data_IF_280059758361
#
_entry.id   IF_280059758361
#
_cell.length_a   1.000
_cell.length_b   1.000
_cell.length_c   1.000
_cell.angle_alpha   90.00
_cell.angle_beta   90.00
_cell.angle_gamma   90.00
#
_symmetry.space_group_name_H-M   'P 1'
#
loop_
_entity.id
_entity.type
_entity.pdbx_description
1 polymer ?
#
# COMPACT_ATOMS: atom_id res chain seq x y z
N UNK A 1 -19.24 -2.12 10.26
CA UNK A 1 -18.44 -1.53 10.92
C UNK A 1 -17.38 -0.44 10.50
N UNK A 2 -17.71 0.92 10.04
CA UNK A 2 -17.37 1.91 9.92
C UNK A 2 -16.96 2.58 10.85
N UNK A 3 -15.31 2.85 11.35
CA UNK A 3 -15.08 4.04 12.02
C UNK A 3 -15.03 4.79 11.03
N UNK A 4 -14.68 6.51 11.64
CA UNK A 4 -14.93 7.12 10.78
C UNK A 4 -13.33 7.00 10.01
N UNK A 5 -12.85 6.51 8.96
CA UNK A 5 -11.88 6.43 8.23
C UNK A 5 -10.71 7.63 7.87
N UNK A 6 -11.12 8.46 7.93
CA UNK A 6 -10.72 9.98 7.67
C UNK A 6 -10.31 11.09 8.78
N UNK A 7 -10.93 10.58 10.08
CA UNK A 7 -10.65 11.18 11.02
C UNK A 7 -9.49 11.03 11.87
N UNK A 8 -8.95 12.23 11.63
CA UNK A 8 -6.85 12.05 12.12
C UNK A 8 -7.42 11.65 13.72
N UNK A 9 -6.56 10.29 13.84
CA UNK A 9 -6.37 9.74 14.68
C UNK A 9 -5.33 10.02 15.98
N UNK A 10 -4.27 11.25 15.55
CA UNK A 10 -3.45 11.20 16.36
C UNK A 10 -3.25 13.21 15.53
N UNK A 11 -2.52 14.27 16.49
CA UNK A 11 -2.42 15.56 16.27
C UNK A 11 -1.07 15.59 15.36
N UNK A 12 -0.53 17.06 15.44
CA UNK A 12 0.63 16.98 14.69
C UNK A 12 1.91 16.79 16.03
N UNK A 13 1.66 17.28 17.03
CA UNK A 13 2.66 16.65 18.28
C UNK A 13 2.89 15.54 18.10
N UNK A 14 2.06 14.53 17.95
CA UNK A 14 2.50 13.29 18.01
C UNK A 14 2.91 13.16 16.84
N UNK A 15 3.38 13.66 15.89
CA UNK A 15 4.48 13.13 14.34
C UNK A 15 5.74 14.22 14.98
N UNK A 16 6.27 15.03 15.62
CA UNK A 16 7.05 15.74 15.82
C UNK A 16 7.38 14.79 16.74
N UNK A 17 7.04 14.63 17.87
CA UNK A 17 7.74 13.70 18.35
C UNK A 17 8.37 11.98 18.24
N UNK A 18 7.64 11.85 17.03
CA UNK A 18 7.95 10.91 16.15
C UNK A 18 9.10 10.55 15.65
N UNK A 19 9.57 12.05 15.05
CA UNK A 19 10.90 12.13 14.39
C UNK A 19 11.97 13.35 14.75
N UNK A 20 11.88 13.91 16.18
CA UNK A 20 12.62 14.42 16.58
C UNK A 20 14.07 14.01 16.64
N UNK A 21 14.27 12.98 17.00
CA UNK A 21 15.53 12.45 16.64
C UNK A 21 16.43 12.27 15.49
N UNK A 22 15.73 12.63 14.60
CA UNK A 22 16.51 13.16 12.94
C UNK A 22 16.42 14.30 12.67
N UNK A 23 15.33 14.96 13.59
CA UNK A 23 14.94 16.51 13.21
C UNK A 23 14.78 16.91 14.92
N UNK A 24 15.81 17.46 15.22
CA UNK A 24 16.01 18.04 16.61
C UNK A 24 14.97 19.52 16.27
N UNK A 25 15.16 20.20 16.13
CA UNK A 25 14.46 21.49 15.92
C UNK A 25 13.07 21.72 15.22
N UNK A 26 12.14 20.38 14.97
CA UNK A 26 11.10 20.40 13.69
C UNK A 26 9.70 20.82 15.05
N UNK A 27 9.33 21.58 14.32
CA UNK A 27 8.26 22.51 15.06
C UNK A 27 6.45 22.05 14.59
N UNK A 28 5.50 22.19 15.06
CA UNK A 28 4.55 21.69 14.50
C UNK A 28 4.00 22.24 13.33
N UNK A 29 4.26 23.64 13.33
CA UNK A 29 3.88 24.14 12.02
C UNK A 29 5.03 24.34 10.87
N UNK A 30 5.55 23.37 11.25
CA UNK A 30 7.05 22.59 9.94
C UNK A 30 5.61 21.63 9.22
N UNK A 31 4.90 21.10 10.05
CA UNK A 31 4.19 20.10 9.44
C UNK A 31 2.64 20.01 8.48
N UNK A 32 2.18 19.80 7.80
CA UNK A 32 0.84 19.99 7.14
C UNK A 32 0.55 18.25 7.05
N UNK A 33 -1.07 18.00 7.17
CA UNK A 33 -1.32 16.59 6.78
C UNK A 33 -1.19 16.32 5.32
N UNK A 34 -1.04 15.41 4.66
CA UNK A 34 -0.76 15.20 3.12
C UNK A 34 -1.78 13.99 2.94
N UNK A 35 -1.95 13.06 3.45
CA UNK A 35 -3.10 11.73 2.73
C UNK A 35 -3.16 11.01 3.99
N UNK A 36 -4.61 10.31 3.39
CA UNK A 36 -4.69 9.12 4.36
C UNK A 36 -5.10 8.07 3.17
N UNK A 37 -4.77 6.53 3.28
CA UNK A 37 -4.85 5.18 2.22
C UNK A 37 -5.46 4.39 2.79
N UNK A 38 -6.24 4.15 2.18
CA UNK A 38 -6.91 2.03 3.21
C UNK A 38 -5.73 1.08 2.34
N UNK A 39 -5.50 0.54 2.92
CA UNK A 39 -4.14 -1.02 2.31
C UNK A 39 -5.40 -2.00 2.56
N UNK A 40 -5.18 -2.40 1.63
CA UNK A 40 -5.97 -4.10 1.39
C UNK A 40 -5.23 -5.19 1.85
N UNK A 41 -4.84 -5.22 3.25
CA UNK A 41 -4.33 -6.12 4.10
C UNK A 41 -4.45 -7.47 4.26
N UNK A 42 -3.67 -8.78 3.62
CA UNK A 42 -4.43 -10.10 3.99
C UNK A 42 -3.94 -10.84 4.98
N UNK A 43 -4.63 -11.08 5.43
CA UNK A 43 -4.76 -11.82 6.79
C UNK A 43 -4.42 -13.03 6.51
N UNK A 44 -2.92 -13.29 7.15
CA UNK A 44 -1.93 -14.40 7.20
C UNK A 44 -1.77 -15.03 5.97
N UNK A 45 -1.77 -14.23 5.02
CA UNK A 45 -0.92 -14.31 3.16
C UNK A 45 0.79 -14.15 3.11
N UNK A 46 1.30 -14.23 2.26
CA UNK A 46 2.00 -13.25 1.80
C UNK A 46 2.30 -12.22 0.99
N UNK A 47 2.87 -11.20 0.99
CA UNK A 47 2.77 -10.41 0.20
C UNK A 47 2.93 -10.71 -1.59
N UNK A 48 1.66 -9.73 -2.33
CA UNK A 48 1.91 -10.17 -3.79
C UNK A 48 1.38 -11.54 -3.96
N UNK A 49 -0.02 -11.40 -3.56
CA UNK A 49 -0.71 -12.49 -4.51
C UNK A 49 -1.15 -11.80 -6.05
N UNK A 50 -0.80 -12.61 -6.47
CA UNK A 50 -0.84 -12.35 -7.90
C UNK A 50 -0.80 -13.89 -8.57
N UNK A 51 -2.18 -14.05 -9.00
CA UNK A 51 -2.85 -15.56 -9.46
C UNK A 51 -3.84 -15.06 -10.77
N UNK A 52 -3.89 -16.58 -11.51
CA UNK A 52 -4.75 -16.33 -12.65
C UNK A 52 -6.44 -16.51 -11.85
N UNK A 53 -7.72 -16.39 -11.59
CA UNK A 53 -8.81 -16.72 -11.75
C UNK A 53 -8.86 -17.85 -11.96
N UNK A 54 -9.51 -19.41 -11.50
CA UNK A 54 -9.73 -20.65 -11.90
C UNK A 54 -10.99 -20.74 -12.48
N UNK A 55 -11.80 -19.76 -12.52
CA UNK A 55 -13.12 -19.76 -12.85
C UNK A 55 -13.29 -18.73 -14.54
N UNK A 56 -12.01 -17.60 -13.96
CA UNK A 56 -12.11 -16.45 -15.39
C UNK A 56 -10.93 -16.59 -15.71
N UNK A 57 -10.79 -17.35 -16.80
CA UNK A 57 -9.29 -17.49 -17.97
C UNK A 57 -8.08 -15.99 -17.98
N UNK A 58 -9.09 -15.36 -18.05
CA UNK A 58 -9.12 -13.48 -18.41
C UNK A 58 -8.81 -12.80 -17.37
N UNK A 59 -8.90 -13.53 -16.13
CA UNK A 59 -8.99 -12.31 -15.23
C UNK A 59 -7.77 -12.80 -14.36
N UNK A 60 -6.60 -11.52 -13.62
CA UNK A 60 -5.94 -11.36 -13.09
C UNK A 60 -5.57 -11.06 -11.88
N UNK A 61 -5.83 -11.75 -10.70
CA UNK A 61 -6.08 -11.37 -9.26
C UNK A 61 -4.35 -10.39 -8.57
N UNK A 62 -4.34 -9.05 -8.52
CA UNK A 62 -3.28 -8.19 -7.98
C UNK A 62 -3.85 -7.94 -6.29
N UNK A 63 -3.41 -8.83 -5.75
CA UNK A 63 -4.09 -8.29 -3.85
C UNK A 63 -2.63 -8.31 -3.19
N UNK A 64 -2.89 -7.97 -2.15
CA UNK A 64 -1.96 -7.88 -0.99
C UNK A 64 -0.75 -7.53 -1.11
N UNK A 65 -0.90 -6.44 -2.08
CA UNK A 65 0.42 -5.60 -2.58
C UNK A 65 0.64 -4.60 -1.05
N UNK A 66 1.24 -4.81 0.24
CA UNK A 66 1.87 -4.32 1.15
C UNK A 66 2.96 -3.70 0.68
N UNK A 67 3.80 -3.23 1.60
CA UNK A 67 5.22 -2.88 1.67
C UNK A 67 5.67 -3.71 0.97
N UNK A 68 7.22 -3.85 -0.09
CA UNK A 68 7.19 -2.83 -0.60
C UNK A 68 6.45 -2.67 -2.15
N UNK A 69 4.86 -2.40 -2.03
CA UNK A 69 4.24 -2.31 -3.15
C UNK A 69 4.32 -0.90 -4.45
N UNK A 70 4.90 -0.01 -3.95
CA UNK A 70 5.59 1.25 -4.95
C UNK A 70 6.87 0.79 -5.65
N UNK A 71 7.36 0.38 -4.37
CA UNK A 71 9.14 0.09 -5.35
C UNK A 71 9.13 -1.26 -5.72
N UNK A 72 8.34 -1.92 -5.96
CA UNK A 72 8.28 -3.23 -6.46
C UNK A 72 7.35 -3.19 -7.84
N UNK A 73 6.20 -1.98 -8.16
CA UNK A 73 5.61 -1.79 -9.10
C UNK A 73 5.77 -2.04 -10.61
N UNK A 74 7.07 -2.08 -10.51
CA UNK A 74 7.91 -2.25 -11.93
C UNK A 74 7.71 -3.94 -11.98
N UNK A 75 8.86 -4.70 -11.39
CA UNK A 75 8.36 -6.01 -11.14
C UNK A 75 7.20 -6.72 -11.42
N UNK A 76 6.72 -6.13 -10.94
CA UNK A 76 5.08 -6.66 -10.67
C UNK A 76 4.19 -6.64 -12.04
N UNK A 77 4.82 -5.14 -12.43
CA UNK A 77 3.85 -4.98 -13.95
C UNK A 77 4.42 -5.86 -15.38
N UNK A 78 6.03 -6.38 -15.04
CA UNK A 78 6.53 -7.39 -15.54
C UNK A 78 6.58 -8.66 -15.40
N UNK A 79 5.85 -9.07 -14.62
CA UNK A 79 5.97 -10.50 -14.02
C UNK A 79 3.99 -10.46 -14.65
N UNK A 80 3.20 -9.66 -14.48
CA UNK A 80 2.10 -9.60 -14.79
C UNK A 80 1.76 -9.93 -16.44
N UNK A 81 2.50 -8.37 -16.87
CA UNK A 81 2.76 -8.99 -18.62
C UNK A 81 3.31 -10.45 -19.22
N UNK A 82 4.10 -11.23 -18.35
CA UNK A 82 4.72 -12.47 -18.59
C UNK A 82 3.29 -13.59 -18.48
N UNK A 83 2.71 -13.24 -17.15
CA UNK A 83 1.38 -13.95 -17.13
C UNK A 83 0.32 -14.01 -18.81
N UNK A 84 -0.26 -12.77 -19.11
CA UNK A 84 -0.63 -12.24 -19.82
C UNK A 84 -0.67 -12.83 -21.07
N UNK A 85 0.69 -12.62 -21.39
CA UNK A 85 1.38 -13.51 -22.60
C UNK A 85 1.08 -15.05 -22.64
N UNK A 86 1.39 -15.83 -21.31
CA UNK A 86 1.41 -16.94 -21.70
C UNK A 86 -0.28 -17.15 -21.50
N UNK A 87 -1.29 -16.68 -21.24
CA UNK A 87 -2.48 -16.95 -21.46
C UNK A 87 -2.89 -16.39 -22.98
N UNK A 88 -2.03 -15.87 -23.96
CA UNK A 88 -2.61 -15.28 -25.14
C UNK A 88 -3.42 -14.29 -25.20
N UNK A 89 -3.52 -13.57 -24.24
CA UNK A 89 -3.95 -12.29 -24.09
C UNK A 89 -3.22 -10.84 -24.49
#
# INVERSE_FOLDING_TARGET
CGKNEYEHTYDKNYYVESVKSFFPNILEDHLEFYQTGILAMSKGHPDFIIENDPIHWNFINLMGIDSPGLTSSLAIGKYVCEIVKALHL
#
